data_IF_748097518208
#
_entry.id   IF_748097518208
#
_cell.length_a   1.000
_cell.length_b   1.000
_cell.length_c   1.000
_cell.angle_alpha   90.00
_cell.angle_beta   90.00
_cell.angle_gamma   90.00
#
_symmetry.space_group_name_H-M   'P 1'
#
loop_
_entity.id
_entity.type
_entity.pdbx_description
1 polymer ?
#
# COMPACT_ATOMS: atom_id res chain seq x y z
N UNK A 1 -55.82 53.10 12.85
CA UNK A 1 -55.36 54.24 13.31
C UNK A 1 -54.09 53.56 14.46
N UNK A 2 -53.19 54.30 13.64
CA UNK A 2 -51.86 55.30 14.86
C UNK A 2 -51.23 53.83 15.28
N UNK A 3 -49.78 53.84 14.97
CA UNK A 3 -48.66 54.77 14.99
C UNK A 3 -48.49 54.08 16.84
N UNK A 4 -46.62 54.24 16.99
CA UNK A 4 -45.40 54.41 16.26
C UNK A 4 -44.19 53.43 16.92
N UNK A 5 -43.08 53.33 16.30
CA UNK A 5 -41.84 53.94 16.27
C UNK A 5 -41.15 53.57 17.96
N UNK A 6 -39.47 53.12 17.59
CA UNK A 6 -38.91 53.78 17.43
C UNK A 6 -37.34 53.00 17.13
N UNK A 7 -36.62 52.42 16.49
CA UNK A 7 -34.98 52.45 16.27
C UNK A 7 -33.95 52.24 17.45
N UNK A 8 -33.03 51.52 16.90
CA UNK A 8 -31.54 51.47 16.62
C UNK A 8 -30.78 50.86 17.34
N UNK A 9 -29.74 50.12 16.88
CA UNK A 9 -28.50 49.87 17.59
C UNK A 9 -28.06 48.78 17.42
N UNK A 10 -27.08 48.62 16.31
CA UNK A 10 -25.81 48.35 15.51
C UNK A 10 -24.73 48.44 16.53
N UNK A 11 -24.45 47.13 16.38
CA UNK A 11 -22.41 47.15 16.78
C UNK A 11 -22.35 45.92 16.38
N UNK A 12 -21.71 45.94 15.10
CA UNK A 12 -20.34 45.38 14.82
C UNK A 12 -18.94 46.29 15.09
N UNK A 13 -17.91 46.02 14.96
CA UNK A 13 -17.40 44.39 14.90
C UNK A 13 -15.89 44.19 15.59
N UNK A 14 -15.11 43.90 15.33
CA UNK A 14 -13.44 43.94 14.29
C UNK A 14 -13.89 41.87 13.71
N UNK A 15 -12.91 42.66 12.74
CA UNK A 15 -11.67 41.52 11.90
C UNK A 15 -10.90 41.80 12.17
N UNK A 16 -9.59 40.44 12.79
CA UNK A 16 -8.54 40.56 12.12
C UNK A 16 -7.96 39.18 12.64
N UNK A 17 -7.25 38.24 12.69
CA UNK A 17 -6.28 38.36 11.52
C UNK A 17 -5.54 37.22 11.03
N UNK A 18 -5.35 37.76 9.26
CA UNK A 18 -4.61 36.26 8.34
C UNK A 18 -3.15 35.99 9.32
N UNK A 19 -2.94 35.11 9.55
CA UNK A 19 -1.41 34.34 9.06
C UNK A 19 -1.06 33.58 8.11
N UNK A 20 -1.03 33.79 6.85
CA UNK A 20 -0.48 32.74 6.12
C UNK A 20 1.53 32.49 6.77
N UNK A 21 1.79 31.13 6.82
CA UNK A 21 2.90 31.23 6.84
C UNK A 21 3.20 29.87 5.92
N UNK A 22 3.65 30.19 4.32
CA UNK A 22 4.69 29.35 4.04
C UNK A 22 5.55 28.95 4.61
N UNK A 23 5.52 27.67 4.73
CA UNK A 23 7.15 27.02 4.66
C UNK A 23 7.63 26.01 3.95
N UNK A 24 9.21 26.79 3.32
CA UNK A 24 10.30 26.68 2.30
C UNK A 24 10.41 25.34 2.54
N UNK A 25 10.68 24.68 1.05
CA UNK A 25 11.32 23.51 1.06
C UNK A 25 12.88 23.73 1.30
N UNK A 26 13.52 22.83 2.34
CA UNK A 26 14.77 23.25 2.41
C UNK A 26 15.31 21.54 2.04
N UNK A 27 16.01 21.22 0.99
CA UNK A 27 16.99 20.17 0.74
C UNK A 27 18.16 20.86 1.35
N UNK A 28 18.60 19.40 2.48
CA UNK A 28 19.94 19.33 2.62
C UNK A 28 20.40 18.52 2.93
N UNK A 29 21.32 17.46 2.37
CA UNK A 29 21.69 16.21 2.82
C UNK A 29 22.81 16.49 4.23
N UNK A 30 23.13 15.68 5.10
CA UNK A 30 24.36 15.08 5.18
C UNK A 30 24.26 13.87 5.97
N UNK A 31 25.29 12.74 4.68
CA UNK A 31 25.78 11.23 5.62
C UNK A 31 26.43 11.99 6.98
N UNK A 32 25.91 10.97 8.44
CA UNK A 32 26.88 10.78 9.34
C UNK A 32 27.21 9.67 9.54
N UNK A 33 28.04 9.29 9.10
CA UNK A 33 29.32 8.09 9.30
C UNK A 33 29.86 8.30 10.70
N UNK A 34 29.73 7.42 11.27
CA UNK A 34 30.32 6.82 12.71
C UNK A 34 30.93 5.53 13.09
N UNK A 35 31.26 5.45 13.82
CA UNK A 35 33.11 5.08 14.06
C UNK A 35 33.18 3.43 14.70
N UNK A 36 34.03 2.66 13.97
CA UNK A 36 34.28 1.11 14.12
C UNK A 36 34.07 1.06 15.65
N UNK A 37 34.25 -0.26 16.25
CA UNK A 37 34.83 -1.28 17.93
C UNK A 37 35.25 -2.14 16.97
N UNK A 38 36.56 -2.23 17.65
CA UNK A 38 38.07 -3.27 17.38
C UNK A 38 37.94 -4.85 17.61
N UNK A 39 38.65 -5.54 16.99
CA UNK A 39 39.22 -6.78 16.74
C UNK A 39 38.78 -7.93 18.09
N UNK A 40 38.89 -9.11 17.40
CA UNK A 40 39.72 -10.18 18.03
C UNK A 40 39.71 -11.24 17.01
N UNK A 41 41.22 -10.91 16.06
CA UNK A 41 41.96 -11.83 16.14
C UNK A 41 42.13 -13.38 16.38
N UNK A 42 42.03 -14.40 15.62
CA UNK A 42 43.23 -15.28 15.88
C UNK A 42 43.80 -16.12 14.85
N UNK A 43 45.06 -15.42 14.42
CA UNK A 43 46.41 -16.64 13.81
C UNK A 43 46.14 -17.83 13.60
N UNK A 44 46.23 -18.18 12.24
CA UNK A 44 47.34 -18.80 11.61
C UNK A 44 47.51 -18.73 10.31
N UNK A 45 48.66 -18.50 9.74
CA UNK A 45 49.94 -19.73 9.01
C UNK A 45 49.35 -20.21 7.81
N UNK A 46 49.74 -20.23 6.60
CA UNK A 46 50.74 -19.48 6.28
C UNK A 46 51.41 -20.25 5.30
N UNK A 47 52.26 -19.80 4.01
CA UNK A 47 52.83 -20.46 2.42
C UNK A 47 52.06 -20.42 1.72
N UNK A 48 52.51 -19.15 0.33
CA UNK A 48 53.79 -19.37 0.06
C UNK A 48 53.89 -20.36 -1.25
N UNK A 49 53.62 -19.92 -2.76
CA UNK A 49 53.80 -20.42 -3.82
C UNK A 49 53.26 -19.97 -5.24
N UNK A 50 53.78 -19.60 -6.34
CA UNK A 50 54.21 -19.28 -6.61
C UNK A 50 53.16 -18.75 -8.31
N UNK A 51 53.14 -17.07 -8.43
CA UNK A 51 52.35 -16.87 -9.94
C UNK A 51 53.19 -17.43 -11.30
N UNK A 52 52.35 -18.37 -12.19
CA UNK A 52 52.78 -18.70 -13.63
C UNK A 52 51.17 -17.97 -14.26
N UNK A 53 51.46 -17.05 -14.91
CA UNK A 53 50.85 -16.31 -16.18
C UNK A 53 50.81 -17.53 -17.41
N UNK A 54 49.87 -18.34 -18.21
CA UNK A 54 50.23 -18.96 -19.60
C UNK A 54 49.03 -18.25 -20.12
N UNK A 55 48.95 -17.51 -20.88
CA UNK A 55 47.99 -17.11 -22.12
C UNK A 55 47.80 -18.50 -22.84
N UNK A 56 46.43 -18.83 -23.37
CA UNK A 56 46.22 -19.66 -24.36
C UNK A 56 44.57 -20.24 -24.07
N UNK A 57 44.23 -19.59 -25.51
CA UNK A 57 43.53 -20.16 -26.21
C UNK A 57 41.90 -20.47 -25.46
N UNK A 58 40.88 -19.97 -25.69
CA UNK A 58 39.26 -20.00 -26.07
C UNK A 58 39.47 -20.96 -26.87
N UNK A 59 38.31 -22.01 -25.71
CA UNK A 59 37.22 -23.36 -26.15
C UNK A 59 35.91 -22.78 -25.54
N UNK A 60 35.49 -22.11 -26.07
CA UNK A 60 33.72 -22.59 -25.91
C UNK A 60 33.47 -23.75 -26.59
N UNK A 61 33.12 -24.62 -25.65
CA UNK A 61 32.58 -25.95 -25.94
C UNK A 61 31.40 -25.98 -24.32
N UNK A 62 30.26 -25.74 -24.85
CA UNK A 62 28.95 -26.66 -25.41
C UNK A 62 28.67 -28.05 -24.55
N UNK A 63 27.28 -27.50 -23.67
CA UNK A 63 26.24 -28.65 -23.54
C UNK A 63 26.23 -28.07 -21.85
N UNK A 64 25.75 -27.33 -21.50
CA UNK A 64 25.18 -27.27 -19.79
C UNK A 64 24.14 -28.64 -19.87
N UNK A 65 24.75 -29.37 -19.54
CA UNK A 65 23.99 -30.77 -19.04
C UNK A 65 23.24 -30.68 -17.99
N UNK A 66 21.71 -30.30 -17.61
CA UNK A 66 20.42 -30.32 -16.72
C UNK A 66 20.76 -31.51 -16.14
N UNK A 67 22.37 -30.88 -14.98
CA UNK A 67 22.69 -32.07 -13.89
C UNK A 67 20.80 -32.83 -13.19
N UNK A 68 20.93 -33.81 -13.40
CA UNK A 68 20.00 -34.39 -12.64
C UNK A 68 20.00 -34.30 -11.32
N UNK A 69 18.96 -33.74 -10.45
CA UNK A 69 19.22 -33.33 -9.11
C UNK A 69 19.08 -34.30 -8.41
N UNK A 70 19.91 -34.56 -7.62
CA UNK A 70 20.48 -35.84 -6.42
C UNK A 70 19.27 -35.56 -5.70
N UNK A 71 18.40 -36.78 -5.28
CA UNK A 71 17.20 -37.16 -4.55
C UNK A 71 18.05 -36.97 -3.40
N UNK A 72 17.33 -36.19 -2.47
CA UNK A 72 17.77 -35.70 -1.37
C UNK A 72 16.63 -36.50 -0.43
N UNK A 73 16.38 -37.48 0.13
CA UNK A 73 15.01 -37.83 0.62
C UNK A 73 14.68 -37.10 2.12
N UNK A 74 15.91 -36.76 2.99
CA UNK A 74 16.00 -36.68 4.15
C UNK A 74 15.72 -34.93 4.26
N UNK A 75 16.19 -34.58 3.04
CA UNK A 75 15.82 -33.05 2.77
C UNK A 75 14.73 -32.85 2.44
N UNK A 76 13.96 -33.48 1.31
CA UNK A 76 12.20 -33.84 1.62
C UNK A 76 11.79 -33.97 2.18
N UNK A 77 11.74 -34.96 3.43
CA UNK A 77 11.28 -35.32 4.61
C UNK A 77 10.70 -34.05 5.34
N UNK A 78 12.25 -33.58 5.90
CA UNK A 78 12.54 -32.72 6.80
C UNK A 78 11.63 -30.84 6.25
N UNK A 79 11.52 -30.93 4.92
CA UNK A 79 10.50 -29.64 4.20
C UNK A 79 9.23 -30.28 5.05
N UNK A 80 8.71 -31.19 4.20
CA UNK A 80 7.49 -32.22 4.69
C UNK A 80 7.41 -32.02 5.94
N UNK A 81 7.67 -31.87 7.34
CA UNK A 81 7.76 -32.01 8.35
C UNK A 81 7.20 -30.25 8.96
N UNK A 82 8.39 -29.51 8.31
CA UNK A 82 8.77 -28.36 8.28
C UNK A 82 7.15 -27.60 7.98
N UNK A 83 6.76 -27.86 6.98
CA UNK A 83 5.52 -27.40 6.68
C UNK A 83 4.40 -27.84 7.97
N UNK A 84 4.41 -28.98 7.78
CA UNK A 84 3.35 -29.26 8.72
C UNK A 84 3.44 -28.92 10.06
N UNK A 85 4.42 -28.37 10.79
CA UNK A 85 5.29 -27.87 11.96
C UNK A 85 4.23 -26.50 11.90
N UNK A 86 4.39 -25.95 10.60
CA UNK A 86 4.50 -24.62 10.37
C UNK A 86 2.68 -24.42 10.09
N UNK A 87 1.51 -25.47 9.58
CA UNK A 87 0.65 -25.33 9.33
C UNK A 87 0.22 -25.43 11.04
N UNK A 88 0.20 -26.48 11.39
CA UNK A 88 0.02 -26.95 13.12
C UNK A 88 0.05 -25.51 14.44
N UNK A 89 1.29 -25.47 14.06
CA UNK A 89 1.60 -24.01 15.37
C UNK A 89 1.45 -22.70 14.38
N UNK A 90 0.73 -22.76 13.24
CA UNK A 90 0.54 -21.25 12.87
C UNK A 90 0.18 -20.89 14.04
N UNK A 91 0.47 -19.32 14.66
CA UNK A 91 -0.09 -18.21 15.36
C UNK A 91 -1.53 -17.73 14.65
N UNK A 92 -2.43 -17.37 15.68
CA UNK A 92 -3.61 -17.03 15.32
C UNK A 92 -3.68 -15.88 15.32
N UNK A 93 -4.73 -14.58 14.24
CA UNK A 93 -4.76 -13.45 14.21
C UNK A 93 -4.69 -12.64 15.53
N UNK A 94 -5.22 -13.26 16.54
CA UNK A 94 -5.40 -12.30 18.00
C UNK A 94 -3.77 -12.25 18.54
N UNK A 95 -2.93 -13.55 18.47
CA UNK A 95 -1.64 -13.81 18.68
C UNK A 95 -0.58 -13.10 18.18
N UNK A 96 -1.09 -12.37 16.67
CA UNK A 96 -0.07 -11.99 15.57
C UNK A 96 -0.15 -10.28 16.33
N UNK A 97 -1.79 -9.91 16.16
CA UNK A 97 -2.11 -8.59 15.96
C UNK A 97 -2.01 -7.98 17.61
N UNK A 98 -2.35 -8.61 18.68
CA UNK A 98 -2.17 -8.69 20.10
C UNK A 98 -1.16 -7.20 20.20
N UNK A 99 -1.33 -5.88 21.08
CA UNK A 99 -0.74 -4.59 20.90
C UNK A 99 -0.97 -4.62 23.06
N UNK A 100 0.35 -4.12 22.88
CA UNK A 100 0.06 -3.81 24.69
C UNK A 100 0.09 -2.05 24.40
N UNK A 101 -1.19 -1.35 24.88
CA UNK A 101 -1.76 -0.51 24.63
C UNK A 101 -0.63 0.86 25.77
N UNK A 102 -0.08 0.44 26.07
CA UNK A 102 1.00 1.10 27.41
C UNK A 102 1.90 1.57 26.64
N UNK A 103 3.02 0.54 25.93
CA UNK A 103 4.40 0.34 25.62
C UNK A 103 4.42 0.36 23.90
N UNK A 104 3.20 0.63 23.24
CA UNK A 104 2.76 0.03 21.69
C UNK A 104 3.54 -1.06 21.51
N UNK A 105 3.68 -2.50 21.88
CA UNK A 105 4.59 -3.11 21.34
C UNK A 105 3.65 -4.32 21.26
N UNK A 106 4.08 -5.81 20.23
CA UNK A 106 3.59 -6.99 20.12
C UNK A 106 4.11 -7.76 20.93
N UNK A 107 3.48 -8.01 21.55
CA UNK A 107 4.39 -9.45 22.47
C UNK A 107 4.61 -10.69 22.48
N UNK A 108 4.23 -10.74 20.66
CA UNK A 108 4.80 -11.99 20.13
C UNK A 108 5.76 -11.49 19.20
N UNK A 109 6.19 -10.57 18.59
CA UNK A 109 7.06 -10.19 17.82
C UNK A 109 8.42 -9.10 18.74
N UNK A 110 7.84 -8.57 19.91
CA UNK A 110 8.54 -7.84 20.70
C UNK A 110 9.11 -6.47 20.03
N UNK A 111 8.20 -5.76 18.59
CA UNK A 111 8.48 -5.29 18.04
C UNK A 111 7.71 -3.99 17.71
N UNK A 112 8.24 -2.51 18.51
CA UNK A 112 7.05 -1.67 18.69
C UNK A 112 6.40 -0.90 17.15
N UNK A 113 5.17 -0.58 17.24
CA UNK A 113 4.39 0.29 16.13
C UNK A 113 5.07 1.39 15.38
N UNK A 114 5.16 1.99 14.89
CA UNK A 114 5.74 3.17 14.36
C UNK A 114 4.69 4.30 15.17
N UNK A 115 6.00 5.47 15.42
CA UNK A 115 5.37 6.67 16.38
C UNK A 115 3.86 7.27 15.78
N UNK A 116 3.70 7.21 14.33
CA UNK A 116 2.83 7.92 13.88
C UNK A 116 1.30 7.34 14.30
N UNK A 117 1.44 6.29 14.05
CA UNK A 117 0.58 5.12 14.07
C UNK A 117 -0.11 4.99 15.98
N UNK A 118 0.39 5.66 16.58
CA UNK A 118 0.07 5.59 18.06
C UNK A 118 -0.99 6.45 18.96
N UNK A 119 -1.25 7.37 17.86
CA UNK A 119 -2.44 8.10 17.92
C UNK A 119 -3.97 7.83 18.08
N UNK A 120 -3.39 7.15 16.41
CA UNK A 120 -4.56 6.29 15.71
C UNK A 120 -5.39 5.02 16.79
N UNK A 121 -4.11 4.37 17.51
CA UNK A 121 -4.48 3.02 17.80
C UNK A 121 -4.67 3.42 19.16
N UNK A 122 -4.71 4.69 20.09
CA UNK A 122 -5.52 4.78 21.31
C UNK A 122 -7.05 5.52 20.92
N UNK A 123 -7.22 6.26 19.91
CA UNK A 123 -8.37 7.03 19.49
C UNK A 123 -9.20 6.31 18.92
N UNK A 124 -9.11 5.43 17.63
CA UNK A 124 -9.76 4.50 16.82
C UNK A 124 -9.51 3.29 16.97
N UNK A 125 -10.44 2.44 16.64
CA UNK A 125 -10.99 0.82 17.09
C UNK A 125 -10.23 0.05 15.78
N UNK A 126 -10.33 -1.39 15.75
CA UNK A 126 -10.32 -2.14 14.82
C UNK A 126 -11.57 -2.64 14.32
N UNK A 127 -11.71 -2.99 12.96
CA UNK A 127 -12.80 -2.92 12.42
C UNK A 127 -13.54 -4.19 13.06
N UNK A 128 -12.98 -5.26 13.48
CA UNK A 128 -13.53 -6.67 14.07
C UNK A 128 -14.44 -6.16 15.63
N UNK A 129 -13.74 -4.74 15.64
CA UNK A 129 -14.31 -4.67 17.26
C UNK A 129 -15.40 -3.80 17.33
N UNK A 130 -15.71 -3.31 16.31
CA UNK A 130 -17.08 -2.73 15.55
C UNK A 130 -18.06 -3.42 15.39
N UNK A 131 -17.62 -4.64 14.63
CA UNK A 131 -18.40 -5.47 14.15
C UNK A 131 -18.80 -6.28 15.00
N UNK A 132 -18.45 -7.00 15.72
CA UNK A 132 -18.40 -7.89 16.60
C UNK A 132 -19.75 -7.46 17.97
N UNK A 133 -20.03 -6.04 17.79
CA UNK A 133 -21.09 -5.27 18.54
C UNK A 133 -22.20 -5.03 18.20
N UNK A 134 -22.47 -5.56 16.63
CA UNK A 134 -23.42 -5.88 15.85
C UNK A 134 -24.52 -7.17 15.90
N UNK A 135 -25.46 -6.73 15.49
CA UNK A 135 -25.91 -8.65 14.85
C UNK A 135 -25.68 -9.00 13.21
N UNK A 136 -25.18 -10.17 13.40
CA UNK A 136 -24.77 -10.60 12.51
C UNK A 136 -23.39 -10.37 11.94
N UNK A 137 -22.57 -9.95 12.48
CA UNK A 137 -21.33 -9.24 12.76
C UNK A 137 -21.35 -8.13 11.72
N UNK A 138 -22.47 -6.99 11.56
CA UNK A 138 -22.81 -6.30 10.84
C UNK A 138 -22.35 -6.02 8.95
N UNK A 139 -23.11 -7.66 8.76
CA UNK A 139 -23.07 -7.84 7.20
C UNK A 139 -23.69 -6.58 6.83
N UNK A 140 -23.60 -6.72 5.37
CA UNK A 140 -24.53 -5.42 4.64
C UNK A 140 -24.33 -4.10 5.45
N UNK A 141 -23.53 -3.72 6.55
CA UNK A 141 -23.14 -2.10 6.72
C UNK A 141 -21.67 -1.90 6.11
N UNK A 142 -21.98 -0.17 5.80
CA UNK A 142 -20.76 0.60 5.27
C UNK A 142 -19.52 0.70 6.28
N UNK A 143 -18.53 0.37 6.28
CA UNK A 143 -17.24 0.81 6.94
C UNK A 143 -16.54 2.06 6.14
N UNK A 144 -16.05 3.27 7.07
CA UNK A 144 -14.72 3.99 6.46
C UNK A 144 -13.65 4.10 7.48
N UNK A 145 -12.86 4.57 6.55
CA UNK A 145 -11.57 4.67 7.64
C UNK A 145 -10.88 6.01 7.52
N UNK A 146 -10.62 6.96 8.92
CA UNK A 146 -10.03 7.91 9.19
C UNK A 146 -9.28 8.30 8.12
N UNK A 147 -7.90 7.68 7.95
CA UNK A 147 -7.40 7.93 6.50
C UNK A 147 -7.75 8.33 5.50
N UNK A 148 -9.05 7.90 4.86
CA UNK A 148 -9.55 7.77 3.66
C UNK A 148 -10.60 9.95 3.63
N UNK A 149 -10.93 9.80 4.86
CA UNK A 149 -11.95 10.78 5.17
C UNK A 149 -11.05 11.94 5.41
N UNK A 150 -9.71 12.03 5.52
CA UNK A 150 -8.19 12.44 5.91
C UNK A 150 -7.98 13.10 4.35
N UNK A 151 -8.14 12.08 3.57
CA UNK A 151 -7.36 12.29 2.30
C UNK A 151 -7.91 12.31 1.28
N UNK A 152 -9.27 11.89 1.01
CA UNK A 152 -9.75 11.93 -0.10
C UNK A 152 -11.23 12.95 0.20
N UNK A 153 -12.14 13.67 -0.43
CA UNK A 153 -13.38 14.28 -0.21
C UNK A 153 -14.02 13.27 -1.27
N UNK A 154 -14.25 12.35 -1.83
CA UNK A 154 -14.54 11.55 -2.83
C UNK A 154 -14.94 10.36 -1.12
N UNK A 155 -16.39 9.74 -1.41
CA UNK A 155 -16.96 8.36 -0.74
C UNK A 155 -15.87 7.24 -1.06
N UNK A 156 -15.36 7.17 0.19
CA UNK A 156 -14.41 5.95 0.17
C UNK A 156 -14.70 5.28 1.15
N UNK A 157 -15.54 3.53 0.70
CA UNK A 157 -16.11 2.56 2.04
C UNK A 157 -16.11 1.27 1.42
N UNK A 158 -16.48 0.55 2.12
CA UNK A 158 -16.16 -1.05 2.36
C UNK A 158 -18.03 -1.04 2.29
N UNK A 159 -18.45 -1.66 1.34
CA UNK A 159 -20.02 -2.34 1.94
C UNK A 159 -19.58 -4.00 2.58
N UNK A 160 -19.76 -4.71 3.49
CA UNK A 160 -19.24 -5.79 4.08
C UNK A 160 -20.31 -7.15 3.83
N UNK A 161 -19.63 -8.08 3.30
CA UNK A 161 -20.42 -9.01 2.58
C UNK A 161 -20.28 -10.28 3.75
N UNK A 162 -19.17 -10.73 3.89
CA UNK A 162 -18.93 -12.11 4.82
C UNK A 162 -17.97 -11.36 5.92
N UNK A 163 -17.70 -12.13 7.16
CA UNK A 163 -17.11 -12.14 8.04
C UNK A 163 -16.73 -13.19 8.79
N UNK A 164 -15.14 -13.64 9.00
CA UNK A 164 -14.83 -14.48 9.82
C UNK A 164 -13.74 -13.95 10.76
N UNK A 165 -14.66 -13.92 12.08
CA UNK A 165 -14.05 -13.84 13.41
C UNK A 165 -13.28 -14.99 13.96
N UNK A 166 -11.99 -14.25 14.18
CA UNK A 166 -11.48 -15.56 14.88
C UNK A 166 -11.92 -15.92 16.93
N UNK A 167 -12.35 -17.02 16.82
CA UNK A 167 -13.15 -17.59 17.80
C UNK A 167 -12.16 -17.45 19.16
N UNK A 168 -10.69 -17.61 18.91
CA UNK A 168 -9.84 -17.57 20.13
C UNK A 168 -9.59 -16.34 20.88
N UNK A 169 -9.92 -15.41 20.42
CA UNK A 169 -10.08 -13.91 21.05
C UNK A 169 -11.17 -13.85 21.89
N UNK A 170 -10.94 -13.51 23.19
CA UNK A 170 -11.95 -13.05 24.21
C UNK A 170 -12.86 -12.45 23.98
N UNK A 171 -12.70 -11.20 23.00
CA UNK A 171 -13.72 -9.88 22.40
C UNK A 171 -14.28 -10.27 20.91
N UNK A 172 -13.94 -11.09 20.17
CA UNK A 172 -13.63 -11.19 19.16
C UNK A 172 -13.15 -10.59 18.09
N UNK A 173 -12.55 -9.86 18.80
CA UNK A 173 -12.12 -8.64 18.13
C UNK A 173 -10.91 -8.45 17.08
N UNK A 174 -10.19 -10.16 16.53
CA UNK A 174 -9.75 -10.49 15.42
C UNK A 174 -10.18 -11.15 14.32
N UNK A 175 -9.69 -11.04 13.18
CA UNK A 175 -10.28 -12.15 12.04
C UNK A 175 -9.82 -11.37 10.88
N UNK A 176 -10.91 -11.90 9.43
CA UNK A 176 -10.99 -11.53 8.18
C UNK A 176 -12.28 -11.19 8.14
N UNK A 177 -12.39 -10.15 7.18
CA UNK A 177 -13.65 -9.23 6.89
C UNK A 177 -13.64 -9.54 4.79
N UNK A 178 -14.71 -9.55 4.50
CA UNK A 178 -14.55 -9.65 2.95
C UNK A 178 -16.28 -8.70 2.71
N UNK A 179 -16.09 -7.81 1.25
CA UNK A 179 -16.61 -6.49 1.18
C UNK A 179 -16.41 -5.82 -0.43
N UNK A 180 -17.79 -5.28 -0.60
CA UNK A 180 -17.03 -4.68 -1.72
C UNK A 180 -16.71 -3.05 -1.64
N UNK A 181 -15.44 -2.70 -2.33
CA UNK A 181 -14.46 -1.45 -2.10
C UNK A 181 -15.40 -0.70 -3.14
N UNK A 182 -15.84 0.49 -2.39
CA UNK A 182 -16.14 1.57 -3.41
C UNK A 182 -14.62 2.88 -3.16
N UNK A 183 -14.28 3.04 -4.11
CA UNK A 183 -12.89 3.91 -4.08
C UNK A 183 -13.03 5.03 -4.88
N UNK A 184 -12.78 6.25 -4.56
CA UNK A 184 -13.42 7.48 -4.84
C UNK A 184 -14.47 7.79 -6.07
N UNK A 185 -15.76 7.47 -5.40
CA UNK A 185 -16.88 6.87 -5.83
C UNK A 185 -16.84 5.54 -7.03
N UNK A 186 -16.23 4.96 -7.56
CA UNK A 186 -16.27 4.16 -8.21
C UNK A 186 -16.09 2.42 -7.32
N UNK A 187 -16.98 1.73 -7.82
CA UNK A 187 -17.86 0.78 -7.49
C UNK A 187 -17.15 -0.62 -7.86
N UNK A 188 -16.26 -1.65 -6.94
CA UNK A 188 -16.06 -2.80 -7.33
C UNK A 188 -17.28 -3.23 -7.75
N UNK A 189 -17.50 -4.48 -8.45
CA UNK A 189 -18.10 -5.71 -8.44
C UNK A 189 -17.84 -6.56 -7.70
N UNK A 190 -16.52 -7.04 -7.92
CA UNK A 190 -15.83 -8.60 -6.82
C UNK A 190 -16.15 -7.88 -5.65
N UNK A 191 -16.80 -9.19 -4.94
CA UNK A 191 -16.21 -9.37 -3.79
C UNK A 191 -14.55 -9.48 -3.20
N UNK A 192 -14.15 -8.45 -2.39
CA UNK A 192 -12.54 -9.28 -1.90
C UNK A 192 -12.34 -8.69 -0.93
N UNK A 193 -11.27 -9.46 -0.32
CA UNK A 193 -10.87 -9.62 1.33
C UNK A 193 -10.59 -8.00 1.19
N UNK A 194 -11.05 -7.77 2.78
CA UNK A 194 -10.23 -6.46 3.31
C UNK A 194 -9.23 -6.23 3.72
N UNK A 195 -8.61 -5.75 3.24
CA UNK A 195 -6.95 -5.39 3.64
C UNK A 195 -6.66 -4.63 4.88
N UNK A 196 -5.69 -4.72 5.84
CA UNK A 196 -5.33 -4.14 7.43
C UNK A 196 -6.75 -4.17 7.88
N UNK A 197 -7.60 -4.86 8.26
CA UNK A 197 -8.53 -5.26 9.22
C UNK A 197 -8.25 -5.06 10.27
N UNK A 198 -6.85 -4.83 10.77
CA UNK A 198 -6.21 -4.91 11.99
C UNK A 198 -5.91 -3.40 12.51
N UNK A 199 -5.73 -2.43 11.61
CA UNK A 199 -5.64 -1.36 11.90
C UNK A 199 -6.49 -0.69 12.45
N UNK A 200 -6.15 0.41 13.41
CA UNK A 200 -6.86 1.13 14.27
C UNK A 200 -7.22 2.37 13.42
N UNK A 201 -7.99 2.39 12.27
CA UNK A 201 -7.92 3.52 11.51
C UNK A 201 -9.80 3.50 11.34
N UNK A 202 -10.60 2.26 11.87
CA UNK A 202 -11.90 1.91 11.24
C UNK A 202 -13.08 2.93 11.79
N UNK A 203 -13.84 3.66 11.14
CA UNK A 203 -15.24 4.46 11.56
C UNK A 203 -16.22 3.17 10.97
N UNK A 204 -17.40 3.60 11.79
CA UNK A 204 -18.70 2.57 10.70
C UNK A 204 -19.33 4.16 10.47
N UNK A 205 -20.21 3.80 9.32
CA UNK A 205 -20.65 5.13 8.77
C UNK A 205 -22.23 4.46 9.54
N UNK A 206 -22.70 5.67 10.10
CA UNK A 206 -24.51 5.72 10.50
C UNK A 206 -25.51 5.22 9.41
N UNK A 207 -26.54 4.66 9.74
CA UNK A 207 -27.72 4.31 8.76
C UNK A 207 -28.49 5.45 8.13
N UNK A 208 -28.41 6.59 8.59
CA UNK A 208 -29.15 7.65 8.33
C UNK A 208 -28.02 8.55 7.35
N UNK A 209 -26.89 8.32 7.77
CA UNK A 209 -25.89 9.08 6.63
C UNK A 209 -25.59 8.18 5.27
N UNK A 210 -25.75 7.17 5.42
CA UNK A 210 -25.38 6.28 4.13
C UNK A 210 -26.01 6.56 3.08
N UNK A 211 -27.22 7.26 3.17
CA UNK A 211 -27.61 7.69 1.68
C UNK A 211 -27.07 9.15 1.21
N UNK A 212 -26.31 9.90 2.44
CA UNK A 212 -25.75 11.05 1.91
C UNK A 212 -24.46 10.41 1.92
N UNK A 213 -23.84 10.08 2.38
CA UNK A 213 -22.63 9.44 2.02
C UNK A 213 -22.48 8.64 0.46
N UNK A 214 -23.24 7.90 0.18
CA UNK A 214 -23.34 7.48 -1.66
C UNK A 214 -23.98 8.39 -2.14
N UNK A 215 -24.44 9.42 -2.13
CA UNK A 215 -24.29 10.56 -3.37
C UNK A 215 -23.24 11.91 -3.39
N UNK A 216 -22.62 10.99 -4.50
CA UNK A 216 -21.34 11.48 -4.90
C UNK A 216 -21.94 11.78 -6.90
N UNK A 217 -21.39 12.99 -6.79
CA UNK A 217 -21.65 12.96 -8.67
C UNK A 217 -19.87 12.89 -9.04
N UNK A 218 -19.67 12.23 -9.77
CA UNK A 218 -18.69 11.55 -10.12
C UNK A 218 -17.96 12.50 -11.26
N UNK A 219 -17.01 13.56 -10.44
CA UNK A 219 -15.89 15.23 -11.35
C UNK A 219 -15.33 14.15 -12.71
N UNK A 220 -15.52 14.25 -13.36
CA UNK A 220 -15.22 14.05 -14.80
C UNK A 220 -13.30 13.89 -14.71
N UNK A 221 -12.76 12.63 -14.93
CA UNK A 221 -11.33 12.84 -14.62
C UNK A 221 -10.77 13.51 -16.12
N UNK A 222 -10.18 14.86 -16.15
CA UNK A 222 -9.26 14.83 -17.60
C UNK A 222 -8.42 14.59 -17.39
N UNK A 223 -8.15 13.21 -17.47
CA UNK A 223 -6.30 12.77 -17.68
C UNK A 223 -5.65 13.50 -19.12
N UNK A 224 -4.72 14.16 -18.83
CA UNK A 224 -3.99 14.53 -19.97
C UNK A 224 -3.52 13.21 -20.96
N UNK A 225 -3.38 13.33 -22.05
CA UNK A 225 -3.49 12.09 -23.58
C UNK A 225 -2.40 12.29 -23.29
N UNK A 226 -1.22 13.16 -23.72
CA UNK A 226 0.25 13.32 -24.33
C UNK A 226 0.67 14.59 -23.43
N UNK A 227 2.11 13.78 -23.22
CA UNK A 227 3.24 14.18 -22.61
C UNK A 227 4.05 14.78 -23.84
N UNK A 228 5.17 15.85 -23.54
CA UNK A 228 6.08 16.31 -24.43
C UNK A 228 7.56 14.78 -23.90
N UNK A 229 8.24 14.53 -25.11
CA UNK A 229 9.48 13.96 -24.63
C UNK A 229 10.18 14.77 -24.02
N UNK A 230 11.03 14.53 -22.94
CA UNK A 230 12.20 14.59 -22.16
C UNK A 230 13.42 15.15 -23.40
N UNK A 231 14.12 16.46 -23.44
CA UNK A 231 14.51 17.22 -24.50
C UNK A 231 15.78 16.52 -24.73
N UNK A 232 16.54 15.52 -24.42
CA UNK A 232 17.24 14.77 -24.96
C UNK A 232 16.46 13.70 -25.78
N UNK A 233 15.73 13.27 -25.74
CA UNK A 233 15.11 12.27 -26.83
C UNK A 233 14.34 12.50 -27.25
N UNK A 234 13.94 13.94 -27.41
CA UNK A 234 12.88 14.39 -28.33
C UNK A 234 13.93 15.01 -29.36
N UNK A 235 15.60 15.47 -28.80
CA UNK A 235 15.95 15.69 -29.88
C UNK A 235 16.90 14.63 -30.93
N UNK A 236 17.15 13.15 -29.90
CA UNK A 236 17.33 12.30 -30.76
C UNK A 236 16.41 12.04 -31.64
N UNK A 237 15.38 11.68 -31.49
CA UNK A 237 14.29 11.49 -32.23
C UNK A 237 13.71 12.39 -33.79
N UNK A 238 13.97 13.39 -33.52
CA UNK A 238 14.20 14.93 -34.42
C UNK A 238 15.11 14.46 -35.64
N UNK A 239 16.41 13.71 -34.66
CA UNK A 239 17.79 13.55 -35.68
C UNK A 239 17.51 12.49 -36.40
N UNK A 240 17.07 11.72 -35.91
CA UNK A 240 16.87 10.19 -36.81
C UNK A 240 15.94 10.39 -37.77
N UNK A 241 14.57 11.59 -37.56
CA UNK A 241 13.67 11.91 -38.57
C UNK A 241 14.56 12.26 -39.92
N UNK A 242 15.30 13.43 -39.17
CA UNK A 242 16.16 13.94 -40.40
C UNK A 242 16.77 13.04 -41.06
N UNK A 243 17.50 12.08 -40.65
CA UNK A 243 18.04 11.09 -41.31
C UNK A 243 17.42 10.17 -42.24
N UNK A 244 15.87 10.13 -41.85
CA UNK A 244 14.99 9.08 -42.36
C UNK A 244 14.29 9.79 -43.67
N UNK A 245 14.50 11.17 -43.59
CA UNK A 245 13.80 11.77 -44.56
C UNK A 245 12.57 12.30 -44.28
N UNK A 246 11.90 11.98 -43.09
CA UNK A 246 10.69 12.29 -42.89
C UNK A 246 9.91 13.72 -42.62
N UNK A 247 9.13 14.15 -43.05
CA UNK A 247 8.59 15.57 -42.92
C UNK A 247 8.55 16.23 -41.26
N UNK A 248 9.41 17.18 -40.72
CA UNK A 248 9.34 17.40 -39.61
C UNK A 248 8.40 17.87 -39.10
N UNK A 249 7.27 17.93 -39.19
CA UNK A 249 6.13 18.62 -39.15
C UNK A 249 5.16 18.59 -37.56
N UNK A 250 5.52 17.31 -37.24
CA UNK A 250 5.00 17.00 -35.65
C UNK A 250 5.66 16.55 -34.40
N UNK A 251 5.64 17.45 -33.13
CA UNK A 251 6.26 16.73 -32.16
C UNK A 251 6.39 15.74 -31.48
N UNK A 252 7.27 14.64 -31.88
CA UNK A 252 7.20 13.67 -30.81
C UNK A 252 6.70 13.81 -29.28
N UNK A 253 5.58 13.05 -29.26
CA UNK A 253 4.72 13.09 -28.08
C UNK A 253 4.80 11.72 -27.16
N UNK A 254 4.57 11.95 -25.38
CA UNK A 254 4.08 10.06 -25.06
C UNK A 254 3.01 9.93 -25.32
N UNK A 255 2.05 9.32 -25.33
CA UNK A 255 0.79 8.94 -25.44
C UNK A 255 0.61 8.00 -23.94
N UNK A 256 -0.13 9.04 -22.96
CA UNK A 256 0.19 8.02 -21.28
C UNK A 256 -0.82 7.08 -21.62
N UNK A 257 -2.43 6.79 -22.36
CA UNK A 257 -3.24 5.94 -22.04
C UNK A 257 -2.93 4.80 -22.52
N UNK A 258 -1.64 4.31 -23.55
CA UNK A 258 -1.05 2.62 -23.60
C UNK A 258 -0.26 2.31 -22.56
N UNK A 259 0.26 3.75 -21.91
CA UNK A 259 1.09 3.40 -20.60
C UNK A 259 0.34 3.11 -19.23
N UNK A 260 -0.70 3.30 -18.74
CA UNK A 260 -2.22 3.08 -17.97
C UNK A 260 -2.38 1.55 -18.17
N UNK A 261 -2.21 1.58 -19.01
CA UNK A 261 -2.86 -0.45 -19.45
C UNK A 261 -1.61 -1.72 -19.39
N UNK A 262 -1.25 -1.16 -18.09
CA UNK A 262 -0.41 -2.12 -16.91
C UNK A 262 -0.67 -3.53 -17.02
N UNK A 263 0.51 -4.44 -16.67
CA UNK A 263 0.40 -5.92 -17.57
C UNK A 263 -0.81 -6.96 -16.11
N UNK A 264 -1.38 -6.19 -15.54
CA UNK A 264 -2.81 -6.76 -14.40
C UNK A 264 -3.82 -6.86 -15.45
N UNK A 265 -4.13 -6.12 -16.42
CA UNK A 265 -5.04 -6.05 -17.19
C UNK A 265 -4.57 -7.27 -18.48
N UNK A 266 -3.70 -7.47 -18.71
CA UNK A 266 -3.04 -8.71 -19.35
C UNK A 266 -3.34 -10.04 -18.90
N UNK A 267 -3.01 -9.98 -17.80
CA UNK A 267 -2.87 -11.39 -16.53
C UNK A 267 -4.62 -11.67 -16.33
N UNK A 268 -5.31 -11.04 -16.35
CA UNK A 268 -6.99 -11.00 -16.19
C UNK A 268 -7.67 -11.78 -17.20
N UNK A 269 -6.59 -11.00 -18.88
CA UNK A 269 -7.02 -11.74 -20.29
C UNK A 269 -6.90 -12.92 -20.39
N UNK A 270 -5.55 -13.07 -19.96
CA UNK A 270 -5.01 -14.78 -19.85
C UNK A 270 -5.22 -15.82 -19.60
N UNK A 271 -6.53 -15.87 -18.14
CA UNK A 271 -7.35 -16.37 -17.69
C UNK A 271 -8.34 -17.16 -17.87
N UNK A 272 -9.02 -16.25 -18.94
CA UNK A 272 -10.51 -16.39 -19.77
C UNK A 272 -10.24 -17.96 -20.89
N UNK A 273 -9.06 -17.37 -21.24
CA UNK A 273 -8.74 -18.19 -22.55
C UNK A 273 -7.90 -19.27 -22.83
N UNK A 274 -7.95 -20.22 -21.70
CA UNK A 274 -7.55 -21.94 -21.78
C UNK A 274 -9.01 -22.86 -21.33
N UNK A 275 -9.69 -23.00 -22.34
CA UNK A 275 -10.56 -24.64 -22.24
C UNK A 275 -9.81 -24.82 -23.54
N UNK A 276 -9.20 -26.13 -23.33
CA UNK A 276 -8.37 -27.15 -24.62
C UNK A 276 -8.25 -28.15 -23.36
#
# INVERSE_FOLDING_TARGET
MQSGGARRGVSAPPAACAAAQGFRRTRSGHCTRAPGGFRARREAAGRGGPRRSVSGSRVLRGGAMARKKLHRPIAAMAKKIREYRALKNRPRDSERFALDYETMRRPLTQKRLPVLAWEDVRNENRLLALLCRLPRLGVGRTVTRKSWLWAYEEPCYWVITKVKADYTAENMDHGRAWGYLTFRGKTEEEVREINKVMYHDWRMVPKHEEEAFKKFTPVQEETIRYLPYPPLLRAMILAQWQKEGKPITEEPMIDLEKVMASPHQRAKKKATGTLV
#
